data_IF_791836042074
#
_entry.id   IF_791836042074
#
_cell.length_a   1.000
_cell.length_b   1.000
_cell.length_c   1.000
_cell.angle_alpha   90.00
_cell.angle_beta   90.00
_cell.angle_gamma   90.00
#
_symmetry.space_group_name_H-M   'P 1'
#
loop_
_entity.id
_entity.type
_entity.pdbx_description
1 polymer ?
#
# COMPACT_ATOMS: atom_id res chain seq x y z
N UNK A 1 1.12 21.62 14.45
CA UNK A 1 1.02 20.53 14.47
C UNK A 1 1.59 19.84 13.11
N UNK A 2 1.65 18.07 13.14
CA UNK A 2 2.05 17.69 11.63
C UNK A 2 0.62 17.55 11.83
N UNK A 3 -0.25 17.29 10.42
CA UNK A 3 -1.61 16.75 10.41
C UNK A 3 -1.33 15.59 10.45
N UNK A 4 -2.30 14.92 11.07
CA UNK A 4 -2.45 13.62 11.22
C UNK A 4 -2.39 13.02 9.62
N UNK A 5 -1.60 12.07 9.23
CA UNK A 5 -1.50 11.65 8.46
C UNK A 5 -2.55 10.27 8.05
N UNK A 6 -2.95 10.77 6.69
CA UNK A 6 -4.49 10.05 6.35
C UNK A 6 -4.04 8.92 6.14
N UNK A 7 -3.58 7.72 7.11
CA UNK A 7 -3.23 6.89 7.22
C UNK A 7 -4.14 5.91 5.67
N UNK A 8 -4.87 6.14 5.32
CA UNK A 8 -5.67 5.59 4.44
C UNK A 8 -5.76 6.44 3.58
N UNK A 9 -5.76 5.97 2.35
CA UNK A 9 -5.96 6.69 0.55
C UNK A 9 -6.67 5.73 -0.10
N UNK A 10 -7.42 5.95 -0.91
CA UNK A 10 -8.30 5.58 -1.96
C UNK A 10 -8.34 5.51 -3.47
N UNK A 11 -8.15 5.02 -4.32
CA UNK A 11 -8.29 5.46 -5.46
C UNK A 11 -9.29 5.08 -6.55
N UNK A 12 -10.08 4.88 -7.62
CA UNK A 12 -10.70 4.63 -8.69
C UNK A 12 -9.91 5.00 -9.80
N UNK A 13 -9.69 3.68 -10.57
CA UNK A 13 -9.14 3.56 -11.58
C UNK A 13 -9.49 2.56 -12.57
N UNK A 14 -10.00 3.23 -14.07
CA UNK A 14 -10.70 2.56 -15.20
C UNK A 14 -9.64 1.46 -15.16
N UNK A 15 -10.52 0.01 -15.83
CA UNK A 15 -9.31 -1.01 -16.34
C UNK A 15 -8.87 -1.26 -17.49
N UNK A 16 -8.22 0.67 -18.01
CA UNK A 16 -7.10 0.59 -18.95
C UNK A 16 -5.87 0.58 -19.11
N UNK A 17 -5.07 -0.21 -19.57
CA UNK A 17 -3.40 0.15 -19.40
C UNK A 17 -3.03 1.23 -19.37
N UNK A 18 -3.44 2.71 -19.90
CA UNK A 18 -3.44 4.18 -19.67
C UNK A 18 -3.35 4.09 -18.02
N UNK A 19 -4.15 3.55 -17.44
CA UNK A 19 -4.10 3.95 -16.10
C UNK A 19 -3.03 3.48 -15.27
N UNK A 20 -1.64 2.47 -15.65
CA UNK A 20 -0.47 2.17 -14.91
C UNK A 20 -0.13 2.99 -14.28
N UNK A 21 0.58 4.19 -15.21
CA UNK A 21 1.43 5.41 -14.38
C UNK A 21 0.31 6.37 -13.94
N UNK A 22 -0.92 6.55 -14.13
CA UNK A 22 -1.66 7.15 -12.89
C UNK A 22 -1.82 6.67 -11.57
N UNK A 23 -2.27 4.86 -11.78
CA UNK A 23 -1.68 4.30 -10.47
C UNK A 23 -0.26 3.97 -9.69
N UNK A 24 0.59 4.17 -10.55
CA UNK A 24 1.87 3.77 -10.07
C UNK A 24 2.02 5.09 -9.27
N UNK A 25 1.79 6.44 -9.36
CA UNK A 25 1.69 7.49 -9.10
C UNK A 25 1.01 7.64 -7.76
N UNK A 26 -0.25 7.33 -7.82
CA UNK A 26 -0.57 7.06 -6.69
C UNK A 26 -0.05 6.74 -5.63
N UNK A 27 -0.10 5.23 -5.42
CA UNK A 27 1.77 4.57 -5.03
C UNK A 27 2.25 5.21 -3.97
N UNK A 28 3.28 6.13 -5.43
CA UNK A 28 4.45 6.61 -4.89
C UNK A 28 4.18 7.64 -3.85
N UNK A 29 3.09 8.32 -4.37
CA UNK A 29 2.63 9.96 -3.40
C UNK A 29 1.97 8.97 -1.86
N UNK A 30 1.45 7.98 -1.82
CA UNK A 30 1.07 7.85 -0.68
C UNK A 30 2.47 6.97 0.08
N UNK A 31 3.14 6.56 -0.47
CA UNK A 31 4.83 5.86 0.06
C UNK A 31 5.82 6.94 0.25
N UNK A 32 5.51 8.12 -0.08
CA UNK A 32 6.34 9.33 0.18
C UNK A 32 5.41 9.69 1.51
N UNK A 33 4.22 9.95 1.55
CA UNK A 33 3.47 10.63 2.75
C UNK A 33 3.34 10.37 4.12
N UNK A 34 3.66 8.09 3.77
CA UNK A 34 3.43 7.34 5.05
C UNK A 34 5.11 6.95 5.33
N UNK A 35 6.80 7.89 4.93
CA UNK A 35 7.83 7.28 4.84
C UNK A 35 8.14 6.08 4.74
N UNK A 36 7.36 5.27 3.49
CA UNK A 36 7.46 4.06 3.06
C UNK A 36 9.24 3.89 2.74
N UNK A 37 9.87 3.10 2.61
CA UNK A 37 10.83 2.68 2.11
C UNK A 37 11.39 2.48 0.62
N UNK A 38 12.23 3.30 -0.05
CA UNK A 38 11.74 2.54 -1.30
C UNK A 38 11.88 1.32 -2.11
N UNK A 39 12.72 0.34 -1.45
CA UNK A 39 12.50 -0.68 -2.16
C UNK A 39 11.13 -1.58 -1.57
N UNK A 40 10.29 -1.31 -0.20
CA UNK A 40 9.14 -1.79 0.01
C UNK A 40 8.14 -1.13 -1.28
N UNK A 41 8.43 -0.06 -1.58
CA UNK A 41 7.52 0.91 -2.85
C UNK A 41 7.75 0.35 -3.82
N UNK A 42 8.60 0.10 -4.47
CA UNK A 42 9.16 -0.72 -5.91
C UNK A 42 8.28 -1.99 -5.46
N UNK A 43 8.85 -3.01 -4.36
CA UNK A 43 8.16 -4.40 -4.53
C UNK A 43 6.27 -3.93 -4.77
N UNK A 44 5.54 -3.53 -3.96
CA UNK A 44 4.54 -2.75 -3.89
C UNK A 44 3.49 -2.16 -5.26
N UNK A 45 4.94 -1.47 -5.68
CA UNK A 45 4.10 -1.35 -6.71
C UNK A 45 4.28 -2.56 -8.28
N UNK A 46 5.39 -3.30 -7.69
CA UNK A 46 5.35 -3.96 -9.08
C UNK A 46 4.03 -5.37 -9.18
N UNK A 47 3.81 -5.23 -7.51
CA UNK A 47 2.83 -6.34 -7.21
C UNK A 47 1.18 -5.29 -7.62
N UNK A 48 1.14 -4.63 -7.66
CA UNK A 48 0.04 -3.36 -7.99
C UNK A 48 -0.22 -3.81 -9.54
N UNK A 49 1.19 -3.63 -10.36
CA UNK A 49 1.06 -3.28 -11.34
C UNK A 49 0.78 -4.87 -12.10
N UNK A 50 0.90 -5.94 -11.70
CA UNK A 50 0.53 -7.01 -12.21
C UNK A 50 -1.10 -7.38 -11.95
N UNK A 51 -1.24 -7.15 -10.07
CA UNK A 51 -2.92 -7.31 -10.39
C UNK A 51 -3.13 -6.83 -11.43
N UNK A 52 -3.22 -4.94 -11.92
CA UNK A 52 -4.05 -4.80 -12.62
C UNK A 52 -3.73 -5.05 -13.95
N UNK A 53 -2.86 -5.33 -14.56
CA UNK A 53 -2.68 -5.99 -15.79
C UNK A 53 -3.25 -7.64 -16.09
N UNK A 54 -3.56 -7.86 -15.33
CA UNK A 54 -4.31 -9.41 -14.85
C UNK A 54 -5.64 -8.63 -15.19
N UNK A 55 -6.43 -8.08 -14.20
CA UNK A 55 -7.41 -7.67 -14.52
C UNK A 55 -7.77 -7.35 -15.66
N UNK A 56 -7.46 -6.25 -16.25
CA UNK A 56 -7.31 -5.51 -17.29
C UNK A 56 -7.37 -7.11 -18.57
N UNK A 57 -5.99 -7.43 -18.57
CA UNK A 57 -5.91 -8.41 -19.50
C UNK A 57 -6.62 -9.73 -20.00
N UNK A 58 -6.95 -10.91 -18.38
CA UNK A 58 -7.51 -11.51 -18.45
C UNK A 58 -8.85 -11.68 -17.88
N UNK A 59 -9.01 -10.32 -16.59
CA UNK A 59 -10.22 -10.43 -15.92
C UNK A 59 -11.69 -9.82 -17.52
N UNK A 60 -10.79 -8.92 -17.66
CA UNK A 60 -11.97 -7.94 -18.65
C UNK A 60 -11.62 -8.53 -20.19
N UNK A 61 -10.58 -9.01 -20.20
CA UNK A 61 -10.09 -9.17 -21.81
C UNK A 61 -9.58 -8.23 -22.76
N UNK A 62 -9.51 -7.04 -22.49
CA UNK A 62 -8.90 -5.63 -22.82
C UNK A 62 -9.23 -4.66 -22.41
N UNK A 63 -8.73 -3.72 -22.43
CA UNK A 63 -9.41 -2.70 -22.02
C UNK A 63 -10.92 -2.02 -21.81
N UNK A 64 -11.20 -1.49 -20.74
CA UNK A 64 -12.82 -1.11 -20.66
C UNK A 64 -13.03 -0.38 -19.77
N UNK A 65 -13.73 0.19 -19.42
CA UNK A 65 -14.78 1.66 -18.25
C UNK A 65 -14.94 0.39 -17.10
N UNK A 66 -14.45 -0.74 -16.86
CA UNK A 66 -14.85 -1.27 -15.58
C UNK A 66 -14.19 -0.79 -14.70
N UNK A 67 -14.42 -0.47 -13.44
CA UNK A 67 -13.91 -0.36 -12.30
C UNK A 67 -13.35 -0.64 -11.67
N UNK A 68 -11.88 -0.58 -10.91
CA UNK A 68 -10.44 -1.15 -9.84
C UNK A 68 -10.40 -0.16 -8.94
N UNK A 69 -10.97 -0.72 -7.92
CA UNK A 69 -10.57 -0.17 -6.68
C UNK A 69 -9.21 -0.38 -5.99
N UNK A 70 -8.57 0.59 -5.74
CA UNK A 70 -7.39 0.44 -4.94
C UNK A 70 -7.36 1.16 -3.38
N UNK A 71 -7.19 0.80 -2.43
CA UNK A 71 -7.08 1.11 -1.01
C UNK A 71 -5.68 0.71 -0.24
N UNK A 72 -4.81 1.84 0.07
CA UNK A 72 -3.47 2.40 0.50
C UNK A 72 -3.66 2.28 1.90
N UNK A 73 -3.38 1.70 3.00
CA UNK A 73 -3.18 2.19 4.12
C UNK A 73 -1.99 1.84 5.18
N UNK A 74 -1.73 2.85 5.88
CA UNK A 74 -0.24 2.67 6.90
C UNK A 74 -0.74 2.46 8.25
N UNK A 75 -0.26 1.01 8.24
CA UNK A 75 -0.11 0.06 9.46
C UNK A 75 1.38 0.71 10.55
N UNK A 76 1.47 0.77 11.47
CA UNK A 76 2.59 0.96 12.47
C UNK A 76 3.59 -0.50 12.24
N UNK A 77 3.33 -1.12 11.70
CA UNK A 77 5.06 -2.22 10.71
C UNK A 77 4.36 -2.46 9.71
N UNK A 78 3.61 -1.68 8.79
CA UNK A 78 3.50 -2.57 7.51
C UNK A 78 2.40 -1.34 6.61
N UNK A 79 2.08 -1.62 5.17
CA UNK A 79 1.36 -1.10 4.26
C UNK A 79 0.34 -2.33 3.91
N UNK A 80 -1.03 -2.06 4.12
CA UNK A 80 -1.95 -2.93 3.99
C UNK A 80 -2.37 -2.37 2.41
N UNK A 81 -2.57 -3.28 1.53
CA UNK A 81 -3.50 -3.47 0.08
C UNK A 81 -5.01 -3.71 0.19
N UNK A 82 -5.65 -3.01 -0.50
CA UNK A 82 -6.87 -3.66 -0.50
C UNK A 82 -6.79 -3.41 -2.43
N UNK A 83 -7.73 -4.10 -3.06
CA UNK A 83 -7.51 -4.51 -4.64
C UNK A 83 -8.55 -4.87 -4.88
N UNK A 84 -9.99 -4.32 -5.90
CA UNK A 84 -10.91 -5.04 -5.93
C UNK A 84 -11.19 -4.48 -7.45
N UNK A 85 -11.94 -5.16 -8.13
CA UNK A 85 -12.23 -5.54 -9.26
C UNK A 85 -13.93 -5.73 -9.73
N UNK A 86 -14.19 -5.52 -10.61
CA UNK A 86 -15.84 -6.30 -11.44
C UNK A 86 -15.31 -7.39 -12.15
N UNK A 87 -14.00 -7.59 -12.50
CA UNK A 87 -13.75 -9.08 -13.22
C UNK A 87 -14.35 -10.18 -12.67
N UNK A 88 -14.54 -11.55 -13.61
CA UNK A 88 -14.75 -12.46 -12.97
C UNK A 88 -14.32 -13.15 -12.16
N UNK A 89 -14.80 -14.24 -10.81
CA UNK A 89 -13.90 -14.41 -9.93
C UNK A 89 -12.37 -15.00 -10.49
N UNK A 90 -11.62 -14.56 -9.81
CA UNK A 90 -9.98 -15.28 -9.83
C UNK A 90 -9.63 -14.57 -8.81
N UNK A 91 -8.91 -15.93 -7.71
CA UNK A 91 -8.32 -15.98 -7.24
C UNK A 91 -6.55 -16.01 -7.15
N UNK A 92 -5.83 -14.92 -7.73
CA UNK A 92 -4.25 -15.09 -8.07
C UNK A 92 -3.49 -15.88 -6.97
N UNK A 93 -3.93 -15.74 -5.58
CA UNK A 93 -2.78 -17.06 -4.73
C UNK A 93 -3.41 -18.35 -4.87
N UNK A 94 -4.12 -18.51 -5.44
CA UNK A 94 -4.39 -20.59 -6.06
C UNK A 94 -3.95 -20.36 -7.00
N UNK A 95 -4.72 -19.78 -8.49
CA UNK A 95 -4.59 -19.89 -9.63
C UNK A 95 -2.90 -18.83 -9.88
N UNK A 96 -1.90 -20.04 -10.29
CA UNK A 96 -0.50 -19.49 -10.57
C UNK A 96 -1.12 -18.53 -12.08
N UNK A 97 -0.67 -17.27 -12.24
CA UNK A 97 -0.79 -16.63 -13.13
C UNK A 97 0.24 -17.46 -14.39
N UNK A 98 -0.12 -17.31 -15.63
CA UNK A 98 0.28 -18.54 -16.18
C UNK A 98 2.23 -17.76 -16.65
N UNK A 99 3.21 -17.90 -15.74
CA UNK A 99 4.59 -18.18 -15.97
C UNK A 99 4.83 -18.47 -17.69
N UNK A 100 4.61 -17.61 -18.51
CA UNK A 100 4.73 -18.06 -19.78
C UNK A 100 5.66 -16.74 -20.46
N UNK A 101 6.74 -16.32 -20.18
CA UNK A 101 7.89 -15.37 -20.84
C UNK A 101 8.08 -14.25 -20.29
N UNK A 102 6.72 -13.18 -20.24
CA UNK A 102 6.74 -11.73 -19.26
C UNK A 102 5.69 -11.96 -18.41
N UNK A 103 6.00 -11.50 -16.86
CA UNK A 103 4.63 -11.45 -16.46
C UNK A 103 4.79 -12.64 -14.79
N UNK A 104 4.23 -12.33 -13.63
CA UNK A 104 4.36 -13.48 -13.20
C UNK A 104 5.61 -12.70 -11.30
N UNK A 105 6.03 -11.64 -11.78
CA UNK A 105 6.86 -11.56 -10.17
C UNK A 105 6.21 -10.69 -9.14
N UNK A 106 5.25 -10.17 -9.40
CA UNK A 106 4.12 -9.67 -8.79
C UNK A 106 3.36 -10.14 -7.90
N UNK A 107 2.86 -11.25 -8.77
CA UNK A 107 1.66 -12.34 -7.89
C UNK A 107 2.50 -13.28 -6.98
N UNK A 108 4.12 -13.28 -7.47
CA UNK A 108 4.79 -14.49 -6.96
C UNK A 108 5.20 -13.80 -5.65
N UNK A 109 5.64 -12.57 -5.94
CA UNK A 109 6.28 -11.48 -4.54
C UNK A 109 5.39 -11.27 -3.75
N UNK A 110 4.17 -10.82 -4.16
CA UNK A 110 2.80 -10.48 -3.27
C UNK A 110 2.84 -12.19 -2.28
N UNK A 111 3.07 -13.45 -3.04
CA UNK A 111 2.74 -14.42 -2.18
C UNK A 111 3.77 -15.20 -1.75
N UNK A 112 5.14 -14.76 -1.76
CA UNK A 112 6.51 -14.84 -0.78
C UNK A 112 6.26 -13.60 0.37
N UNK A 113 5.80 -12.48 0.05
CA UNK A 113 6.18 -11.17 1.03
C UNK A 113 5.31 -10.81 1.89
N UNK A 114 4.14 -10.96 1.59
CA UNK A 114 2.78 -10.60 1.88
C UNK A 114 2.88 -11.74 3.42
N UNK A 115 2.80 -11.44 4.51
CA UNK A 115 2.34 -12.27 5.91
C UNK A 115 1.00 -12.33 5.84
N UNK A 116 -0.23 -11.98 5.26
CA UNK A 116 -1.34 -12.41 5.10
C UNK A 116 -1.69 -11.63 3.97
N UNK A 117 -2.51 -13.10 3.57
CA UNK A 117 -3.30 -12.78 2.09
C UNK A 117 -4.57 -13.00 2.39
N UNK A 118 -5.81 -12.71 1.65
CA UNK A 118 -6.98 -12.70 2.26
C UNK A 118 -7.47 -12.98 0.35
N UNK A 119 -8.70 -13.39 0.45
CA UNK A 119 -9.31 -13.53 -1.15
C UNK A 119 -11.10 -14.02 -1.10
N UNK A 120 -11.95 -12.88 -1.17
CA UNK A 120 -13.15 -12.98 -1.27
C UNK A 120 -13.64 -12.59 -2.27
N UNK A 121 -14.95 -13.11 -3.22
CA UNK A 121 -15.47 -12.89 -3.96
C UNK A 121 -16.74 -12.59 -3.38
N UNK A 122 -17.18 -11.28 -3.43
CA UNK A 122 -18.07 -10.78 -2.51
C UNK A 122 -19.41 -9.56 -3.82
N UNK A 123 -20.78 -9.44 -3.70
CA UNK A 123 -21.16 -8.89 -4.39
C UNK A 123 -20.88 -8.31 -5.66
N UNK A 124 -20.34 -9.68 -6.27
CA UNK A 124 -19.97 -9.35 -7.54
C UNK A 124 -18.57 -9.04 -7.96
N UNK A 125 -18.00 -8.77 -7.50
CA UNK A 125 -16.42 -8.28 -7.13
C UNK A 125 -15.25 -9.02 -6.32
N UNK A 126 -14.09 -9.48 -7.23
CA UNK A 126 -12.99 -9.62 -6.66
C UNK A 126 -12.63 -9.16 -5.41
N UNK A 127 -12.14 -9.47 -4.42
CA UNK A 127 -11.75 -8.41 -3.32
C UNK A 127 -10.14 -9.44 -2.67
N UNK A 128 -9.37 -8.53 -2.92
CA UNK A 128 -7.55 -8.86 -2.31
C UNK A 128 -7.50 -8.17 -1.31
N UNK A 129 -6.59 -8.85 -0.63
CA UNK A 129 -6.02 -7.98 1.10
C UNK A 129 -5.13 -8.29 0.96
N UNK A 130 -3.89 -7.74 0.79
CA UNK A 130 -2.16 -8.27 1.26
C UNK A 130 -1.95 -7.24 2.68
N UNK A 131 -1.51 -7.60 3.42
CA UNK A 131 -0.71 -7.42 4.38
C UNK A 131 0.67 -8.00 4.84
N UNK A 132 1.55 -7.77 5.75
CA UNK A 132 2.76 -8.23 6.30
C UNK A 132 4.06 -7.57 6.17
N UNK A 133 5.27 -8.54 5.30
CA UNK A 133 6.33 -8.65 5.44
C UNK A 133 7.12 -8.04 4.02
N UNK A 134 6.35 -7.26 3.18
CA UNK A 134 6.58 -5.89 2.51
C UNK A 134 7.29 -4.51 2.50
N UNK A 135 7.22 -5.04 4.54
CA UNK A 135 5.83 -3.92 5.47
C UNK A 135 6.84 -4.01 6.71
N UNK A 136 7.52 -4.83 7.27
CA UNK A 136 8.59 -4.91 8.55
C UNK A 136 8.86 -3.46 8.45
N UNK A 137 8.46 -2.58 9.87
CA UNK A 137 9.32 -1.10 10.29
C UNK A 137 11.06 -1.48 10.15
N UNK A 138 11.23 -0.43 9.91
CA UNK A 138 13.27 -0.38 10.52
C UNK A 138 12.51 0.59 11.75
N UNK A 139 12.87 0.12 12.92
CA UNK A 139 13.04 0.79 14.53
C UNK A 139 13.04 2.30 14.38
N UNK A 140 12.23 3.22 14.45
CA UNK A 140 12.14 4.42 14.85
C UNK A 140 13.45 4.71 16.28
N UNK A 141 14.45 4.75 15.83
CA UNK A 141 15.26 5.33 16.90
C UNK A 141 14.85 5.78 18.01
N UNK A 142 15.54 4.63 19.16
CA UNK A 142 14.98 5.55 20.52
C UNK A 142 15.74 6.34 20.91
N UNK A 143 15.48 6.88 21.66
CA UNK A 143 15.65 8.39 21.79
C UNK A 143 15.08 9.80 20.86
N UNK A 144 14.25 10.64 21.83
CA UNK A 144 14.46 11.07 23.29
C UNK A 144 13.07 11.45 23.75
N UNK A 145 13.18 11.17 25.35
CA UNK A 145 11.93 11.52 26.18
C UNK A 145 11.78 12.79 26.54
N UNK A 146 10.78 13.39 24.98
CA UNK A 146 9.89 15.00 25.08
C UNK A 146 9.26 14.84 26.92
N UNK A 147 10.01 15.44 27.66
CA UNK A 147 10.25 15.69 29.36
C UNK A 147 11.43 16.13 29.57
N UNK A 148 11.50 17.54 30.23
CA UNK A 148 11.94 18.53 30.21
C UNK A 148 12.75 19.56 29.97
N UNK A 149 12.39 20.49 29.43
CA UNK A 149 12.76 21.82 28.04
C UNK A 149 13.15 22.66 28.96
N UNK A 150 14.57 22.93 29.58
CA UNK A 150 14.51 24.07 30.93
C UNK A 150 14.45 25.80 30.59
N UNK A 151 13.54 25.77 29.16
CA UNK A 151 13.90 27.27 28.69
C UNK A 151 12.72 28.22 28.89
N UNK A 152 11.74 27.76 29.82
CA UNK A 152 10.89 28.50 30.57
C UNK A 152 11.47 28.89 31.82
N UNK A 153 12.44 30.13 31.26
CA UNK A 153 12.94 30.83 32.78
C UNK A 153 12.03 31.43 34.15
N UNK A 154 12.45 30.25 35.15
CA UNK A 154 12.33 30.73 36.19
C UNK A 154 12.91 31.96 37.03
N UNK A 155 12.67 33.11 36.74
CA UNK A 155 13.51 34.43 37.61
C UNK A 155 12.53 34.56 38.82
N UNK A 156 13.37 33.68 40.19
CA UNK A 156 12.73 34.22 41.65
C UNK A 156 14.26 34.30 41.98
N UNK A 157 14.40 35.83 41.98
CA UNK A 157 15.27 36.30 42.80
C UNK A 157 14.94 37.79 43.73
N UNK A 158 14.30 37.61 45.05
CA UNK A 158 14.52 38.40 45.77
C UNK A 158 14.02 37.88 46.57
N UNK A 159 15.11 37.82 47.50
CA UNK A 159 15.22 38.32 49.37
C UNK A 159 16.13 38.04 50.08
N UNK A 160 16.86 39.18 50.70
CA UNK A 160 17.98 39.00 51.78
C UNK A 160 18.99 38.51 51.66
N UNK A 161 20.46 39.67 51.52
CA UNK A 161 21.05 39.89 52.57
C UNK A 161 21.01 41.36 52.73
#
# INVERSE_FOLDING_TARGET
MPDPVKNVRSAMFLARRAELRPMSAFLEGFCGEAAVERDRCLRLNIVLEELFVNTVSHGHRGDCDAPVWITLEARPDAVQLTYEDTAPPFNPFVHAVQTRKVGGLGVLLARELAASRDYAYLFGRNRLRLAGAIFKRIPAFAGTTFSDHPYFGGRSDRATK
#
